data_IF_501370448762
#
_entry.id   IF_501370448762
#
_cell.length_a   1.000
_cell.length_b   1.000
_cell.length_c   1.000
_cell.angle_alpha   90.00
_cell.angle_beta   90.00
_cell.angle_gamma   90.00
#
_symmetry.space_group_name_H-M   'P 1'
#
loop_
_entity.id
_entity.type
_entity.pdbx_description
1 polymer ?
#
# COMPACT_ATOMS: atom_id res chain seq x y z
N UNK A 1 -12.14 20.88 -2.18
CA UNK A 1 -12.15 21.84 -1.25
C UNK A 1 -11.06 21.83 0.13
N UNK A 2 -11.14 23.24 1.12
CA UNK A 2 -10.84 23.17 2.29
C UNK A 2 -11.74 22.07 3.18
N UNK A 3 -11.22 21.25 3.97
CA UNK A 3 -12.14 20.27 4.93
C UNK A 3 -12.85 19.27 4.24
N UNK A 4 -12.73 18.79 2.63
CA UNK A 4 -13.31 17.54 2.19
C UNK A 4 -13.28 16.58 2.70
N UNK A 5 -13.86 15.23 2.43
CA UNK A 5 -14.33 14.26 3.33
C UNK A 5 -14.06 13.27 2.08
N UNK A 6 -12.38 12.68 3.01
CA UNK A 6 -12.15 11.45 1.76
C UNK A 6 -12.21 10.30 2.21
N UNK A 7 -12.63 9.44 2.15
CA UNK A 7 -13.32 7.72 2.35
C UNK A 7 -11.69 6.95 2.01
N UNK A 8 -11.47 6.52 3.48
CA UNK A 8 -10.73 5.17 3.23
C UNK A 8 -10.41 4.46 4.59
N UNK A 9 -9.85 3.17 4.55
CA UNK A 9 -9.67 2.88 5.89
C UNK A 9 -8.12 2.56 5.93
N UNK A 10 -7.43 2.31 5.30
CA UNK A 10 -5.82 2.30 5.08
C UNK A 10 -5.24 3.40 5.91
N UNK A 11 -4.48 3.16 6.51
CA UNK A 11 -3.74 4.06 7.21
C UNK A 11 -2.80 4.18 6.47
N UNK A 12 -2.25 3.47 5.70
CA UNK A 12 -1.15 3.64 4.83
C UNK A 12 -1.71 5.21 3.77
N UNK A 13 -2.94 5.10 3.52
CA UNK A 13 -3.27 5.81 2.48
C UNK A 13 -3.69 7.12 3.37
N UNK A 14 -3.80 7.14 4.54
CA UNK A 14 -4.58 8.07 5.20
C UNK A 14 -3.18 8.97 5.61
N UNK A 15 -1.90 8.47 5.88
CA UNK A 15 -0.94 9.05 6.41
C UNK A 15 -0.18 10.04 5.09
N UNK A 16 -0.30 9.02 3.80
CA UNK A 16 0.16 9.55 2.35
C UNK A 16 -0.55 10.91 1.86
N UNK A 17 -2.25 10.72 2.26
CA UNK A 17 -2.84 11.87 1.85
C UNK A 17 -2.47 13.27 2.69
N UNK A 18 -2.51 12.66 4.49
CA UNK A 18 -2.83 13.76 5.37
C UNK A 18 -1.16 14.15 5.28
N UNK A 19 -0.17 13.49 4.54
CA UNK A 19 1.31 14.70 4.54
C UNK A 19 0.74 15.48 3.59
N UNK A 20 0.44 15.45 2.19
CA UNK A 20 0.47 16.41 1.30
C UNK A 20 -1.20 17.35 1.44
N UNK A 21 -1.88 16.78 2.15
CA UNK A 21 -3.03 17.89 2.54
C UNK A 21 -3.95 17.10 4.11
N UNK A 22 -3.01 18.10 4.55
CA UNK A 22 -3.79 18.11 6.15
C UNK A 22 -5.19 18.92 6.32
N UNK A 23 -5.46 19.79 5.71
CA UNK A 23 -6.42 19.99 6.04
C UNK A 23 -7.96 19.22 5.55
N UNK A 24 -7.44 17.95 4.87
CA UNK A 24 -8.99 17.03 4.58
C UNK A 24 -9.50 16.00 5.98
N UNK A 25 -10.55 15.88 5.79
CA UNK A 25 -11.04 15.11 6.35
C UNK A 25 -11.32 13.99 6.28
N UNK A 26 -10.49 12.62 7.09
CA UNK A 26 -10.80 11.52 6.42
C UNK A 26 -11.38 10.75 7.17
N UNK A 27 -12.61 9.71 6.60
CA UNK A 27 -13.54 8.98 7.24
C UNK A 27 -13.35 7.44 6.84
N UNK A 28 -14.16 6.80 7.53
CA UNK A 28 -13.47 5.15 7.74
C UNK A 28 -14.82 4.72 6.53
N UNK A 29 -14.01 4.06 5.63
CA UNK A 29 -14.50 3.52 4.28
C UNK A 29 -14.76 1.92 3.91
N UNK A 30 -15.98 1.38 4.84
CA UNK A 30 -15.80 -0.52 4.52
C UNK A 30 -16.84 -0.49 3.65
N UNK A 31 -17.15 -2.11 3.43
CA UNK A 31 -17.37 -2.49 2.30
C UNK A 31 -16.52 -3.03 1.13
N UNK A 32 -17.49 -3.77 0.28
CA UNK A 32 -17.32 -4.21 -1.34
C UNK A 32 -16.69 -2.80 -2.14
N UNK A 33 -16.12 -2.93 -3.22
CA UNK A 33 -16.38 -1.90 -4.34
C UNK A 33 -17.40 -1.51 -4.79
N UNK A 34 -18.32 -1.95 -5.07
CA UNK A 34 -19.85 -1.65 -5.39
C UNK A 34 -20.76 -1.12 -4.44
N UNK A 35 -20.51 -1.58 -3.06
CA UNK A 35 -20.86 -0.50 -1.33
C UNK A 35 -20.18 0.84 -1.65
N UNK A 36 -18.43 0.95 -1.85
CA UNK A 36 -18.02 1.96 -1.49
C UNK A 36 -18.14 2.86 -2.81
N UNK A 37 -18.53 2.68 -3.87
CA UNK A 37 -19.32 3.62 -4.55
C UNK A 37 -20.21 4.20 -5.06
N UNK A 38 -21.52 3.35 -4.34
CA UNK A 38 -22.49 3.72 -3.70
C UNK A 38 -22.45 4.75 -2.45
N UNK A 39 -22.36 4.57 -1.85
CA UNK A 39 -21.27 6.07 -0.58
C UNK A 39 -21.23 6.70 -1.53
N UNK A 40 -20.20 6.88 -1.87
CA UNK A 40 -19.63 8.17 -2.47
C UNK A 40 -21.05 8.47 -3.60
N UNK A 41 -21.63 8.10 -4.51
CA UNK A 41 -22.62 8.68 -5.14
C UNK A 41 -24.11 9.34 -3.81
N UNK A 42 -24.24 8.78 -3.23
CA UNK A 42 -25.42 9.25 -1.68
C UNK A 42 -24.76 10.02 -1.21
N UNK A 43 -23.79 10.90 -1.58
CA UNK A 43 -22.81 12.04 -1.17
C UNK A 43 -22.31 11.63 0.64
N UNK A 44 -21.84 10.61 0.95
CA UNK A 44 -21.30 10.36 2.40
C UNK A 44 -19.64 10.73 2.27
N UNK A 45 -18.91 11.21 1.38
CA UNK A 45 -18.05 11.51 1.10
C UNK A 45 -17.86 12.48 -0.07
N UNK A 46 -16.59 13.25 -0.48
CA UNK A 46 -16.71 14.36 -1.66
C UNK A 46 -15.40 13.54 -2.66
N UNK A 47 -15.06 12.05 -2.09
CA UNK A 47 -13.95 11.53 -2.75
C UNK A 47 -13.55 10.22 -1.74
N UNK A 48 -13.11 9.14 -2.74
CA UNK A 48 -12.82 8.32 -2.23
C UNK A 48 -11.51 7.59 -2.46
N UNK A 49 -10.54 6.42 -2.06
CA UNK A 49 -9.18 5.83 -2.60
C UNK A 49 -9.69 4.35 -2.70
N UNK A 50 -9.45 4.08 -4.14
CA UNK A 50 -9.34 2.50 -4.06
C UNK A 50 -8.09 2.60 -5.03
N UNK A 51 -8.07 0.75 -5.11
CA UNK A 51 -6.76 0.25 -6.23
C UNK A 51 -7.47 0.42 -7.89
N UNK A 52 -6.69 1.57 -8.44
CA UNK A 52 -6.91 1.75 -10.04
C UNK A 52 -7.07 0.32 -10.39
N UNK A 53 -6.40 -0.54 -10.27
CA UNK A 53 -6.51 -1.85 -11.38
C UNK A 53 -7.75 -2.40 -10.85
N UNK A 54 -7.97 -2.52 -9.93
CA UNK A 54 -9.43 -3.26 -9.15
C UNK A 54 -10.77 -2.73 -9.74
N UNK A 55 -10.85 -1.47 -10.37
CA UNK A 55 -11.64 -0.79 -10.81
C UNK A 55 -12.06 -1.40 -12.55
N UNK A 56 -10.33 -1.42 -13.06
CA UNK A 56 -9.92 -1.55 -14.37
C UNK A 56 -10.37 -3.04 -14.65
N UNK A 57 -10.22 -3.72 -14.23
CA UNK A 57 -10.16 -5.38 -14.12
C UNK A 57 -11.88 -6.07 -14.08
N UNK A 58 -12.75 -4.78 -13.15
CA UNK A 58 -14.26 -4.96 -13.11
C UNK A 58 -15.08 -4.14 -13.80
N UNK A 59 -14.02 -3.52 -15.02
CA UNK A 59 -14.94 -2.50 -16.17
C UNK A 59 -16.04 -1.67 -15.67
N UNK A 60 -15.44 -1.09 -14.03
CA UNK A 60 -16.47 -0.34 -13.72
C UNK A 60 -15.81 1.33 -13.72
N UNK A 61 -15.00 1.56 -13.86
CA UNK A 61 -14.38 3.07 -14.73
C UNK A 61 -14.94 3.98 -15.20
N UNK A 62 -15.86 3.25 -16.49
CA UNK A 62 -16.85 3.34 -17.22
C UNK A 62 -18.42 4.31 -16.64
N UNK A 63 -18.44 4.23 -15.24
CA UNK A 63 -19.64 4.27 -14.47
C UNK A 63 -18.96 5.87 -13.70
N UNK A 64 -17.55 6.01 -13.71
CA UNK A 64 -17.24 6.82 -12.59
C UNK A 64 -16.70 8.36 -13.54
N UNK A 65 -17.86 9.25 -13.43
CA UNK A 65 -17.51 10.74 -14.11
C UNK A 65 -15.86 11.24 -14.06
N UNK A 66 -15.51 10.94 -12.67
CA UNK A 66 -13.95 11.41 -12.49
C UNK A 66 -13.27 10.33 -11.61
N UNK A 67 -12.16 10.05 -12.38
CA UNK A 67 -11.11 9.34 -11.45
C UNK A 67 -9.62 10.00 -11.81
N UNK A 68 -8.98 10.29 -11.07
CA UNK A 68 -7.51 10.63 -10.71
C UNK A 68 -6.18 9.30 -10.70
N UNK A 69 -5.61 9.49 -11.04
CA UNK A 69 -4.32 8.59 -10.28
C UNK A 69 -3.24 9.59 -9.31
N UNK A 70 -3.07 9.11 -8.11
CA UNK A 70 -2.48 9.85 -7.11
C UNK A 70 -1.00 9.32 -6.99
N UNK A 71 -0.14 10.18 -8.38
CA UNK A 71 1.43 9.58 -8.54
C UNK A 71 1.99 9.37 -7.51
N UNK A 72 1.47 10.99 -6.28
CA UNK A 72 2.42 10.22 -4.96
C UNK A 72 2.29 9.40 -4.50
N UNK A 73 1.49 8.51 -4.23
CA UNK A 73 0.84 7.75 -3.67
C UNK A 73 1.90 6.50 -3.57
N UNK A 74 2.56 6.22 -2.87
CA UNK A 74 3.28 4.68 -2.73
C UNK A 74 2.17 3.65 -2.50
N UNK A 75 2.03 2.41 -3.58
CA UNK A 75 1.11 1.24 -2.78
C UNK A 75 1.35 0.58 -1.98
N UNK A 76 0.53 -0.33 -1.59
CA UNK A 76 0.89 -1.59 -0.70
C UNK A 76 1.81 -2.48 -1.22
N UNK A 77 2.36 -3.34 -0.61
CA UNK A 77 3.28 -4.47 -1.38
C UNK A 77 2.42 -5.47 -2.00
N UNK A 78 2.72 -5.71 -3.04
CA UNK A 78 2.34 -6.49 -4.20
C UNK A 78 1.01 -6.06 -4.59
N UNK A 79 0.71 -4.68 -4.60
CA UNK A 79 -0.26 -3.96 -5.13
C UNK A 79 -0.23 -4.36 -6.90
N UNK A 80 -1.77 -4.87 -6.91
CA UNK A 80 -1.98 -5.37 -8.69
C UNK A 80 -1.34 -6.28 -9.39
N UNK A 81 -0.21 -6.83 -8.41
CA UNK A 81 0.01 -8.54 -8.47
C UNK A 81 -1.12 -9.32 -8.26
N UNK A 82 -0.96 -10.75 -8.79
CA UNK A 82 -1.65 -11.91 -8.24
C UNK A 82 -0.69 -13.13 -7.72
N UNK A 83 -1.30 -13.57 -6.76
CA UNK A 83 -0.45 -14.71 -6.47
C UNK A 83 -1.40 -16.15 -6.36
N UNK A 84 -0.29 -17.17 -6.99
CA UNK A 84 -1.25 -18.25 -6.84
C UNK A 84 -0.36 -19.22 -6.07
N UNK A 85 -1.61 -19.59 -4.80
CA UNK A 85 -1.08 -20.30 -3.90
C UNK A 85 -1.58 -21.91 -4.11
N UNK A 86 -0.47 -23.10 -4.23
CA UNK A 86 -0.43 -24.10 -4.45
C UNK A 86 0.27 -25.37 -2.98
N UNK A 87 -0.35 -26.64 -3.25
CA UNK A 87 0.22 -27.35 -2.17
C UNK A 87 1.59 -27.69 -2.96
N UNK A 88 2.41 -27.23 -1.71
CA UNK A 88 3.97 -27.90 -1.72
C UNK A 88 4.63 -28.88 -2.62
N UNK A 89 3.95 -30.18 -2.03
CA UNK A 89 4.77 -31.07 -2.88
C UNK A 89 3.86 -31.99 -4.22
N UNK A 90 2.68 -30.87 -5.01
CA UNK A 90 2.06 -31.15 -6.28
C UNK A 90 3.21 -30.39 -7.45
N UNK A 91 4.12 -31.10 -7.85
CA UNK A 91 5.07 -31.01 -9.24
C UNK A 91 4.00 -30.20 -10.33
N UNK A 92 3.29 -31.30 -10.39
CA UNK A 92 2.18 -30.96 -11.55
C UNK A 92 1.42 -29.51 -11.62
N UNK A 93 0.89 -29.34 -10.48
CA UNK A 93 0.24 -27.62 -10.37
C UNK A 93 1.24 -26.91 -10.17
N UNK A 94 3.07 -27.24 -9.76
CA UNK A 94 3.82 -26.35 -9.98
C UNK A 94 4.35 -25.87 -11.29
N UNK A 95 4.71 -26.67 -11.95
CA UNK A 95 4.98 -26.31 -13.50
C UNK A 95 3.96 -25.81 -14.18
N UNK A 96 2.57 -25.75 -14.20
CA UNK A 96 1.30 -24.95 -14.44
C UNK A 96 1.20 -23.46 -13.77
N UNK A 97 1.77 -23.34 -12.39
CA UNK A 97 1.56 -22.11 -12.10
C UNK A 97 2.81 -21.30 -12.39
N UNK A 98 4.18 -22.21 -12.33
CA UNK A 98 5.46 -21.57 -12.82
C UNK A 98 4.98 -21.15 -14.48
N UNK A 99 4.46 -21.38 -14.89
CA UNK A 99 4.36 -21.27 -16.47
C UNK A 99 3.18 -19.66 -16.63
N UNK A 100 3.08 -19.16 -15.53
CA UNK A 100 2.39 -18.23 -15.63
C UNK A 100 3.03 -17.15 -14.83
N UNK A 101 4.16 -17.42 -14.20
CA UNK A 101 5.48 -16.23 -14.33
C UNK A 101 5.57 -15.00 -14.71
N UNK A 102 5.65 -13.95 -14.58
CA UNK A 102 6.30 -13.01 -14.77
C UNK A 102 7.66 -12.43 -14.08
N UNK A 103 8.73 -13.16 -14.62
CA UNK A 103 9.55 -12.78 -13.75
C UNK A 103 9.81 -11.39 -12.91
N UNK A 104 9.42 -10.72 -13.93
CA UNK A 104 9.51 -8.52 -13.17
C UNK A 104 8.69 -8.61 -12.68
N UNK A 105 7.55 -9.28 -12.07
CA UNK A 105 6.60 -8.58 -11.79
C UNK A 105 6.86 -9.94 -10.15
N UNK A 106 7.36 -10.98 -10.19
CA UNK A 106 7.77 -12.09 -9.43
C UNK A 106 9.02 -11.19 -8.53
N UNK A 107 9.96 -10.53 -8.82
CA UNK A 107 11.56 -10.06 -8.24
C UNK A 107 10.39 -8.76 -7.73
N UNK A 108 9.91 -7.52 -8.52
CA UNK A 108 10.10 -6.44 -7.60
C UNK A 108 8.67 -7.08 -6.57
N UNK A 109 8.14 -7.98 -6.61
CA UNK A 109 6.67 -8.34 -5.29
C UNK A 109 7.82 -8.92 -4.61
N UNK A 110 8.27 -9.87 -4.73
CA UNK A 110 9.65 -10.42 -3.33
C UNK A 110 10.23 -9.69 -2.35
N UNK A 111 10.64 -8.36 -3.67
CA UNK A 111 11.53 -7.21 -2.59
C UNK A 111 10.53 -6.87 -1.79
N UNK A 112 9.50 -6.37 -1.95
CA UNK A 112 8.72 -5.43 -1.01
C UNK A 112 8.08 -6.33 -0.10
N UNK A 113 7.93 -7.81 -0.64
CA UNK A 113 7.59 -8.80 0.95
C UNK A 113 8.86 -9.02 1.56
N UNK A 114 9.71 -9.18 1.19
CA UNK A 114 11.29 -9.07 2.14
C UNK A 114 11.18 -7.83 2.99
N UNK A 115 10.81 -7.29 2.58
CA UNK A 115 10.73 -5.04 3.42
C UNK A 115 10.17 -5.45 4.19
N UNK A 116 8.42 -5.80 3.82
CA UNK A 116 7.64 -5.90 5.06
C UNK A 116 7.55 -7.18 6.00
N UNK A 117 8.11 -8.29 5.35
CA UNK A 117 8.50 -9.74 6.86
C UNK A 117 9.91 -8.91 7.37
N UNK A 118 10.81 -8.62 6.96
CA UNK A 118 11.78 -7.75 7.42
C UNK A 118 11.31 -6.76 9.35
N UNK A 119 10.31 -6.01 8.35
CA UNK A 119 9.98 -4.99 9.46
C UNK A 119 8.99 -5.34 10.46
N UNK A 120 8.21 -7.13 10.17
CA UNK A 120 7.23 -7.36 11.03
C UNK A 120 5.61 -6.41 11.14
N UNK A 121 5.24 -5.98 9.71
CA UNK A 121 4.46 -5.03 9.88
C UNK A 121 3.12 -5.69 9.34
N UNK A 122 2.06 -5.53 10.18
CA UNK A 122 0.92 -6.13 9.72
C UNK A 122 0.10 -5.84 8.12
N UNK A 123 -0.68 -6.22 7.92
CA UNK A 123 -1.82 -5.32 6.51
C UNK A 123 -2.42 -3.89 7.02
N UNK A 124 -2.26 -3.74 8.16
CA UNK A 124 -3.01 -2.24 8.95
C UNK A 124 -2.06 -1.79 9.21
N UNK A 125 -0.82 -1.88 9.04
CA UNK A 125 0.29 -0.77 9.40
C UNK A 125 0.42 0.63 8.48
N UNK A 126 0.88 1.64 8.76
CA UNK A 126 0.51 2.82 7.48
C UNK A 126 2.61 2.56 6.83
N UNK A 127 2.42 1.57 6.16
CA UNK A 127 3.52 1.22 5.76
C UNK A 127 3.08 1.08 4.15
N UNK A 128 4.26 1.71 3.16
CA UNK A 128 3.87 2.23 1.84
C UNK A 128 5.18 1.30 1.10
N UNK A 129 5.56 0.55 0.18
CA UNK A 129 6.41 -0.01 -0.24
C UNK A 129 6.29 -0.70 -1.65
N UNK A 130 7.31 0.09 -2.63
CA UNK A 130 6.98 -0.61 -4.55
C UNK A 130 8.60 -0.39 -4.38
N UNK A 131 8.73 -1.76 -5.19
CA UNK A 131 9.86 -2.10 -6.39
C UNK A 131 9.44 -1.81 -7.71
N UNK A 132 10.50 -1.13 -8.74
CA UNK A 132 10.09 -0.86 -10.29
C UNK A 132 11.73 -1.32 -10.82
N UNK A 133 11.19 -2.20 -12.24
CA UNK A 133 12.49 -2.33 -12.67
C UNK A 133 12.38 -1.54 -14.11
N UNK A 134 13.36 -0.63 -14.20
CA UNK A 134 13.74 -0.11 -15.18
C UNK A 134 14.68 0.07 -16.30
N UNK A 135 14.78 -0.14 -17.33
CA UNK A 135 15.55 -0.68 -17.72
C UNK A 135 16.77 -1.99 -17.19
N UNK A 136 17.38 -1.58 -16.26
CA UNK A 136 18.62 -2.40 -15.58
C UNK A 136 18.56 -2.66 -14.40
N UNK A 137 17.99 -1.37 -14.31
CA UNK A 137 18.28 -1.15 -12.41
C UNK A 137 16.49 -1.30 -11.83
N UNK A 138 17.07 -1.85 -10.60
CA UNK A 138 16.35 -2.17 -9.68
C UNK A 138 16.10 -0.63 -8.49
N UNK A 139 14.73 -0.31 -8.41
CA UNK A 139 14.84 0.95 -7.75
C UNK A 139 13.41 0.19 -6.56
N UNK A 140 13.68 0.42 -5.21
CA UNK A 140 12.75 0.08 -3.90
C UNK A 140 12.76 1.37 -3.44
N UNK A 141 11.55 1.74 -3.08
CA UNK A 141 11.24 2.96 -2.25
C UNK A 141 10.25 2.31 -1.51
N UNK A 142 10.01 3.29 -0.36
CA UNK A 142 9.33 3.31 1.25
C UNK A 142 9.20 4.37 1.86
N UNK A 143 7.88 4.01 2.68
CA UNK A 143 7.53 5.27 3.50
C UNK A 143 6.92 4.75 4.63
N UNK A 144 6.70 4.91 5.68
CA UNK A 144 6.51 4.81 6.99
C UNK A 144 5.88 6.11 8.00
N UNK A 145 4.82 6.25 8.60
CA UNK A 145 4.66 7.41 9.58
C UNK A 145 3.48 6.91 10.48
N UNK A 146 2.85 8.17 10.88
CA UNK A 146 1.62 8.44 11.91
C UNK A 146 0.47 8.30 10.30
N UNK A 147 -0.72 7.66 10.96
CA UNK A 147 -1.84 7.67 10.20
C UNK A 147 -2.57 9.15 9.90
N UNK A 148 -2.03 10.16 10.87
CA UNK A 148 -2.53 11.37 10.39
C UNK A 148 -1.51 12.38 9.66
N UNK A 149 -0.62 11.96 9.08
CA UNK A 149 0.68 12.33 8.19
C UNK A 149 1.49 12.82 9.03
N UNK A 150 1.77 12.68 10.03
CA UNK A 150 3.53 13.24 10.89
C UNK A 150 4.26 11.66 11.11
N UNK A 151 5.06 12.34 11.42
CA UNK A 151 6.44 11.21 11.83
C UNK A 151 7.11 10.27 10.57
N UNK A 152 6.82 10.91 9.42
CA UNK A 152 7.00 10.88 7.95
C UNK A 152 8.55 9.91 8.05
N UNK A 153 9.12 8.43 7.26
CA UNK A 153 10.24 7.96 7.35
C UNK A 153 10.06 7.94 6.32
N UNK A 154 10.76 8.42 4.78
CA UNK A 154 10.84 7.25 3.77
C UNK A 154 12.56 7.15 3.26
N UNK A 155 12.54 5.65 2.57
CA UNK A 155 13.80 5.43 2.01
C UNK A 155 13.74 4.85 0.57
N UNK A 156 15.02 5.14 -0.65
CA UNK A 156 14.71 4.70 -1.22
C UNK A 156 16.28 4.08 -1.57
N UNK A 157 16.38 2.97 -2.43
CA UNK A 157 17.11 2.06 -2.46
C UNK A 157 17.08 1.57 -4.23
N UNK A 158 18.53 2.02 -4.85
CA UNK A 158 18.65 1.73 -6.20
C UNK A 158 20.09 0.90 -6.43
N UNK A 159 20.04 -0.30 -7.45
CA UNK A 159 20.59 -1.55 -7.89
C UNK A 159 20.92 -1.84 -9.02
N UNK A 160 21.53 -2.27 -9.78
CA UNK A 160 21.69 -3.21 -10.81
C UNK A 160 20.92 -4.35 -10.90
N UNK A 161 19.62 -5.14 -11.46
CA UNK A 161 18.67 -6.35 -11.14
C UNK A 161 19.75 -7.49 -10.86
N UNK A 162 20.78 -8.06 -11.36
CA UNK A 162 21.41 -8.80 -10.43
C UNK A 162 22.23 -8.38 -9.65
N UNK A 163 22.16 -7.27 -9.41
CA UNK A 163 22.13 -7.27 -7.53
C UNK A 163 21.56 -6.79 -6.22
N UNK A 164 20.46 -7.51 -6.88
CA UNK A 164 19.11 -6.60 -6.28
C UNK A 164 18.28 -7.65 -5.40
N UNK A 165 19.37 -8.81 -4.73
CA UNK A 165 18.34 -10.34 -3.96
C UNK A 165 17.81 -10.32 -2.96
N UNK A 166 18.74 -9.07 -2.09
CA UNK A 166 17.96 -8.70 -0.36
C UNK A 166 18.32 -7.35 -0.41
N UNK A 167 17.66 -6.43 -1.43
CA UNK A 167 17.16 -4.79 -2.13
C UNK A 167 15.88 -4.54 -0.68
N UNK A 168 15.24 -5.84 -0.59
CA UNK A 168 13.85 -5.07 -0.01
C UNK A 168 14.33 -5.48 1.91
N UNK A 169 15.02 -6.61 2.29
CA UNK A 169 15.98 -6.71 3.51
C UNK A 169 16.60 -5.07 3.97
N UNK A 170 17.27 -5.14 2.75
CA UNK A 170 18.68 -4.19 3.03
C UNK A 170 17.73 -2.98 3.66
N UNK A 171 16.73 -2.23 2.90
CA UNK A 171 15.82 -0.81 2.68
C UNK A 171 14.94 -0.83 3.94
N UNK A 172 14.73 -2.32 4.55
CA UNK A 172 14.21 -2.83 5.62
C UNK A 172 15.15 -2.61 6.83
N UNK A 173 16.46 -2.79 6.91
CA UNK A 173 17.43 -2.93 7.73
C UNK A 173 17.50 -1.40 7.97
N UNK A 174 17.73 -0.19 6.51
CA UNK A 174 18.11 0.77 6.83
C UNK A 174 17.15 1.73 7.58
N UNK A 175 15.96 1.50 7.19
CA UNK A 175 14.75 2.34 7.93
C UNK A 175 14.72 1.94 9.20
N UNK A 176 15.25 0.64 9.98
CA UNK A 176 15.13 0.07 11.30
C UNK A 176 16.34 0.88 11.84
N UNK A 177 17.63 1.47 11.10
CA UNK A 177 18.38 1.66 11.91
C UNK A 177 18.14 3.50 12.14
N UNK A 178 17.30 3.99 11.38
CA UNK A 178 16.66 5.19 11.60
C UNK A 178 15.08 5.56 12.55
N UNK A 179 15.25 4.28 13.34
CA UNK A 179 13.97 4.38 14.30
C UNK A 179 12.88 3.94 13.56
N UNK A 180 12.36 3.01 12.46
CA UNK A 180 11.31 2.57 11.79
C UNK A 180 10.53 2.07 12.57
N UNK A 181 11.11 1.10 13.63
CA UNK A 181 10.25 -0.02 14.63
C UNK A 181 9.44 1.10 15.70
N UNK A 182 10.17 2.06 16.26
CA UNK A 182 9.01 3.50 17.31
C UNK A 182 8.36 3.84 16.19
N UNK A 183 7.97 4.31 15.36
CA UNK A 183 7.49 4.75 14.34
C UNK A 183 6.52 3.84 14.25
N UNK A 184 6.51 2.85 13.90
CA UNK A 184 5.53 1.50 13.77
C UNK A 184 4.66 0.84 14.92
N UNK A 185 5.54 0.97 16.07
CA UNK A 185 4.85 0.93 17.54
C UNK A 185 3.44 1.83 18.07
N UNK A 186 4.18 3.37 17.93
CA UNK A 186 3.55 4.09 17.92
C UNK A 186 2.13 4.52 17.07
N UNK A 187 2.31 4.46 15.78
CA UNK A 187 1.55 4.78 14.75
C UNK A 187 -0.04 3.30 14.75
N UNK A 188 0.55 2.59 15.21
CA UNK A 188 -0.80 1.47 16.04
C UNK A 188 -1.35 2.24 17.25
N UNK A 189 -0.96 2.39 18.20
CA UNK A 189 -1.28 3.10 19.14
C UNK A 189 -2.45 4.58 18.74
N UNK A 190 -1.95 5.27 18.15
CA UNK A 190 -2.36 6.40 17.20
C UNK A 190 -3.46 5.81 16.90
N UNK A 191 -3.49 4.55 15.56
CA UNK A 191 -4.60 4.24 14.93
C UNK A 191 -5.99 3.53 15.96
N UNK A 192 -5.91 2.86 17.21
CA UNK A 192 -6.22 2.93 17.77
C UNK A 192 -7.14 3.54 19.30
N UNK A 193 -6.32 4.66 19.00
CA UNK A 193 -7.03 5.79 19.92
C UNK A 193 -8.22 6.54 19.02
N UNK A 194 -7.62 6.41 17.96
CA UNK A 194 -9.41 7.37 16.88
C UNK A 194 -10.60 5.92 16.50
N UNK A 195 -10.26 4.50 16.85
CA UNK A 195 -11.14 3.95 16.59
C UNK A 195 -12.15 3.90 18.10
N UNK A 196 -11.75 3.75 19.32
CA UNK A 196 -12.61 4.10 20.46
C UNK A 196 -13.38 5.12 20.27
N UNK A 197 -15.13 5.04 20.05
CA UNK A 197 -16.04 5.70 20.37
C UNK A 197 -15.57 6.60 21.86
N UNK A 198 -15.61 7.42 22.08
CA UNK A 198 -15.93 8.20 23.17
C UNK A 198 -17.17 7.47 23.61
N UNK A 199 -16.93 6.55 24.46
CA UNK A 199 -18.00 6.03 25.56
C UNK A 199 -18.17 6.88 26.47
N UNK A 200 -19.44 8.18 26.14
CA UNK A 200 -20.64 8.73 26.88
C UNK A 200 -21.32 7.75 27.37
#
# INVERSE_FOLDING_TARGET
PRGAVVGTTSLRRRMQILQKRPDLTIKDLRGNVNTRLRKLEEGQYDAIILAYIGLYRLDLLKDIPYVEKLDFMIPPMGQAALGIEIVENDERVREIALSLNDEKSFLCTKLERDFIAKLGAGCSAPVAVNAVIEGEEMTIRAMIGYPDGTNILEAVLSTQIECCENLGEALAQAMIDEGAMEILEKAETLAFKEEMPQRL
#
